data_IF_145285367556
#
_entry.id   IF_145285367556
#
_cell.length_a   1.000
_cell.length_b   1.000
_cell.length_c   1.000
_cell.angle_alpha   90.00
_cell.angle_beta   90.00
_cell.angle_gamma   90.00
#
_symmetry.space_group_name_H-M   'P 1'
#
loop_
_entity.id
_entity.type
_entity.pdbx_description
1 polymer ?
#
# COMPACT_ATOMS: atom_id res chain seq x y z
N UNK A 1 -10.42 -3.22 14.02
CA UNK A 1 -11.08 -4.61 13.90
C UNK A 1 -10.79 -4.78 12.53
N UNK A 2 -9.89 -6.12 12.27
CA UNK A 2 -9.67 -7.05 11.00
C UNK A 2 -11.14 -7.32 10.46
N UNK A 3 -11.50 -7.61 9.23
CA UNK A 3 -12.72 -7.94 8.43
C UNK A 3 -11.91 -9.39 7.92
N UNK A 4 -12.41 -10.47 7.93
CA UNK A 4 -11.59 -11.50 7.62
C UNK A 4 -12.82 -12.03 6.30
N UNK A 5 -12.67 -12.28 5.37
CA UNK A 5 -13.03 -12.74 3.70
C UNK A 5 -12.79 -14.06 3.18
N UNK A 6 -13.28 -14.53 2.50
CA UNK A 6 -12.60 -15.72 1.46
C UNK A 6 -12.29 -14.49 0.26
N UNK A 7 -12.38 -13.04 0.12
CA UNK A 7 -11.49 -12.82 -1.23
C UNK A 7 -10.83 -11.77 -0.51
N UNK A 8 -8.94 -11.62 -0.57
CA UNK A 8 -8.45 -10.75 -0.62
C UNK A 8 -7.44 -10.07 -1.29
N UNK A 9 -7.28 -8.78 -1.03
CA UNK A 9 -6.08 -8.12 -1.85
C UNK A 9 -4.92 -8.47 -1.45
N UNK A 10 -3.66 -8.36 -2.06
CA UNK A 10 -2.70 -8.33 -1.56
C UNK A 10 -1.92 -7.68 -2.74
N UNK A 11 -0.57 -6.83 -2.42
CA UNK A 11 0.06 -6.35 -3.09
C UNK A 11 1.33 -6.91 -4.05
N UNK A 12 0.50 -6.25 -5.15
CA UNK A 12 1.18 -7.61 -6.38
C UNK A 12 2.48 -7.81 -6.35
N UNK A 13 3.54 -6.76 -5.58
CA UNK A 13 4.74 -7.19 -5.96
C UNK A 13 5.28 -8.18 -4.68
N UNK A 14 4.61 -8.66 -3.77
CA UNK A 14 4.06 -9.73 -2.41
C UNK A 14 3.80 -10.76 -3.52
N UNK A 15 2.52 -10.71 -4.35
CA UNK A 15 2.10 -11.70 -4.77
C UNK A 15 3.03 -12.59 -5.63
N UNK A 16 3.75 -11.52 -6.77
CA UNK A 16 4.55 -12.13 -7.82
C UNK A 16 5.57 -13.03 -6.88
N UNK A 17 5.99 -12.86 -5.57
CA UNK A 17 7.00 -13.87 -5.02
C UNK A 17 6.78 -15.15 -5.05
N UNK A 18 5.86 -15.47 -4.75
CA UNK A 18 5.08 -16.59 -4.34
C UNK A 18 5.25 -17.90 -5.64
N UNK A 19 5.26 -18.88 -4.82
CA UNK A 19 5.35 -20.06 -5.44
C UNK A 19 4.23 -20.93 -5.39
N UNK A 20 3.39 -21.83 -6.26
CA UNK A 20 2.46 -23.00 -5.77
C UNK A 20 2.87 -23.86 -4.74
N UNK A 21 2.29 -24.16 -3.66
CA UNK A 21 2.49 -25.09 -2.86
C UNK A 21 3.32 -24.55 -1.28
N UNK A 22 3.39 -23.24 -1.77
CA UNK A 22 4.17 -22.29 -0.69
C UNK A 22 3.11 -21.90 0.34
N UNK A 23 3.57 -21.83 1.60
CA UNK A 23 3.38 -21.34 2.73
C UNK A 23 3.54 -20.18 3.72
N UNK A 24 2.36 -19.04 3.44
CA UNK A 24 2.59 -17.50 3.40
C UNK A 24 1.64 -17.21 4.96
N UNK A 25 2.41 -16.32 5.29
CA UNK A 25 1.81 -15.78 6.80
C UNK A 25 0.76 -14.53 6.18
N UNK A 26 -0.72 -14.98 6.76
CA UNK A 26 -1.30 -13.70 6.09
C UNK A 26 -1.39 -12.84 7.68
N UNK A 27 -0.82 -11.72 7.91
CA UNK A 27 -0.49 -10.60 8.83
C UNK A 27 -1.72 -10.89 9.90
N UNK A 28 -1.54 -10.98 11.21
CA UNK A 28 -2.79 -11.41 12.08
C UNK A 28 -4.01 -12.13 11.74
N UNK A 29 -3.80 -12.75 10.98
CA UNK A 29 -4.99 -14.35 10.30
C UNK A 29 -4.33 -15.24 10.83
N UNK A 30 -3.13 -15.87 9.90
CA UNK A 30 -2.64 -17.24 10.39
C UNK A 30 -1.96 -17.34 8.69
N UNK A 31 -1.48 -18.41 8.84
CA UNK A 31 -1.03 -19.57 7.49
C UNK A 31 -1.84 -19.40 6.65
N UNK A 32 -1.54 -19.40 5.35
CA UNK A 32 -2.30 -20.06 4.12
C UNK A 32 -1.58 -20.42 3.05
N UNK A 33 -1.36 -21.51 2.41
CA UNK A 33 -0.78 -22.23 1.66
C UNK A 33 -1.30 -22.14 0.21
N UNK A 34 -0.49 -21.78 -0.36
CA UNK A 34 -0.70 -20.53 -2.12
C UNK A 34 -1.10 -22.29 -2.76
N UNK A 35 -1.98 -22.44 -3.37
CA UNK A 35 -2.59 -23.78 -4.03
C UNK A 35 -2.74 -23.56 -5.93
N UNK A 36 -2.76 -22.37 -6.13
CA UNK A 36 -2.41 -21.95 -7.30
C UNK A 36 -2.24 -20.38 -7.74
N UNK A 37 -1.52 -19.98 -9.13
CA UNK A 37 -1.07 -18.82 -9.19
C UNK A 37 -1.72 -18.58 -10.94
N UNK A 38 -2.42 -17.47 -10.91
CA UNK A 38 -3.16 -17.58 -12.09
C UNK A 38 -2.34 -16.53 -12.52
N UNK A 39 -2.03 -16.47 -14.04
CA UNK A 39 -0.74 -15.01 -14.64
C UNK A 39 -1.41 -14.63 -15.75
N UNK A 40 -1.30 -13.55 -16.46
CA UNK A 40 -1.21 -12.80 -17.66
C UNK A 40 -0.53 -13.35 -18.57
N UNK A 41 -0.70 -13.22 -20.08
CA UNK A 41 0.11 -13.47 -21.02
C UNK A 41 1.41 -12.32 -20.88
N UNK A 42 1.64 -11.53 -19.82
CA UNK A 42 2.59 -10.98 -19.47
C UNK A 42 3.81 -11.20 -18.44
N UNK A 43 2.63 -12.12 -17.76
CA UNK A 43 3.43 -12.90 -16.67
C UNK A 43 3.16 -12.40 -15.06
N UNK A 44 2.39 -11.41 -15.45
CA UNK A 44 2.20 -10.48 -14.50
C UNK A 44 0.98 -11.95 -13.70
N UNK A 45 1.06 -11.36 -12.07
CA UNK A 45 -0.25 -12.25 -11.22
C UNK A 45 -0.86 -11.90 -11.13
N UNK A 46 -2.41 -12.13 -11.60
CA UNK A 46 -3.72 -11.42 -11.64
C UNK A 46 -4.67 -12.21 -10.23
N UNK A 47 -4.31 -13.29 -10.21
CA UNK A 47 -5.12 -14.55 -9.31
C UNK A 47 -4.19 -15.31 -8.25
N UNK A 48 -4.47 -15.69 -7.41
CA UNK A 48 -3.89 -16.32 -6.21
C UNK A 48 -5.24 -17.35 -5.57
N UNK A 49 -5.21 -18.24 -5.30
CA UNK A 49 -5.98 -19.43 -5.42
C UNK A 49 -4.94 -19.54 -3.82
N UNK A 50 -6.07 -20.26 -2.62
CA UNK A 50 -4.97 -20.50 -1.36
C UNK A 50 -6.13 -21.23 -0.04
N UNK A 51 -5.26 -22.21 0.33
CA UNK A 51 -6.23 -22.65 1.78
C UNK A 51 -5.25 -22.35 3.08
N UNK A 52 -6.36 -21.60 4.19
CA UNK A 52 -5.94 -21.73 5.20
C UNK A 52 -5.73 -22.55 5.84
N UNK A 53 -4.54 -22.61 6.59
CA UNK A 53 -3.70 -23.40 7.56
C UNK A 53 -3.68 -22.59 9.21
N UNK A 54 -4.50 -22.52 9.63
CA UNK A 54 -4.16 -21.47 10.80
C UNK A 54 -3.75 -22.16 12.37
N UNK A 55 -3.20 -23.63 11.92
CA UNK A 55 -2.51 -24.07 12.75
C UNK A 55 -0.79 -24.21 12.54
N UNK A 56 -0.82 -23.84 11.09
CA UNK A 56 0.38 -23.46 10.94
C UNK A 56 1.70 -22.82 11.59
N UNK A 57 2.69 -22.79 11.66
CA UNK A 57 3.71 -21.96 12.16
C UNK A 57 4.34 -21.58 11.68
N UNK A 58 4.00 -19.52 11.92
CA UNK A 58 4.22 -18.55 11.55
C UNK A 58 5.71 -18.04 11.67
N UNK A 59 6.54 -18.47 12.29
CA UNK A 59 7.75 -18.52 12.32
C UNK A 59 9.06 -19.47 10.99
N UNK A 60 8.25 -20.40 10.40
CA UNK A 60 8.80 -20.79 9.49
C UNK A 60 8.19 -20.65 8.00
N UNK A 61 6.92 -19.67 8.13
CA UNK A 61 6.68 -19.09 6.91
C UNK A 61 8.04 -18.11 6.08
N UNK A 62 8.21 -18.07 5.27
CA UNK A 62 9.88 -16.65 4.06
C UNK A 62 8.78 -15.30 3.97
N UNK A 63 7.36 -15.51 3.55
CA UNK A 63 6.53 -14.55 3.59
C UNK A 63 5.83 -14.44 4.90
N UNK A 64 5.96 -12.95 5.14
CA UNK A 64 4.57 -12.10 6.01
C UNK A 64 4.46 -11.39 4.90
N UNK A 65 2.24 -10.92 5.21
CA UNK A 65 2.10 -10.21 3.78
C UNK A 65 1.16 -9.45 4.90
N UNK A 66 0.50 -8.22 4.39
CA UNK A 66 -0.13 -7.32 4.95
C UNK A 66 -1.40 -7.72 3.84
N UNK A 67 -2.42 -7.92 4.17
CA UNK A 67 -3.62 -8.29 3.29
C UNK A 67 -5.15 -7.12 3.77
N UNK A 68 -6.13 -6.53 2.73
CA UNK A 68 -7.60 -6.21 2.95
C UNK A 68 -8.23 -7.11 2.23
N UNK A 69 -9.42 -7.29 2.71
CA UNK A 69 -10.60 -7.87 2.68
C UNK A 69 -11.48 -7.41 1.01
N UNK A 70 -11.38 -7.89 0.16
CA UNK A 70 -11.93 -7.14 -1.01
C UNK A 70 -13.59 -7.02 -0.91
N UNK A 71 -14.03 -7.64 -0.09
CA UNK A 71 -15.79 -7.20 0.48
C UNK A 71 -15.70 -7.45 2.18
N UNK A 72 -15.78 -6.51 2.94
CA UNK A 72 -15.83 -6.55 4.35
C UNK A 72 -16.43 -7.25 5.16
N UNK A 73 -15.80 -8.54 5.39
CA UNK A 73 -15.86 -9.03 6.00
C UNK A 73 -16.99 -10.52 6.33
N UNK A 74 -17.30 -11.26 6.76
CA UNK A 74 -18.73 -11.71 6.98
C UNK A 74 -19.94 -11.11 7.15
N UNK A 75 -19.94 -9.37 7.38
CA UNK A 75 -20.80 -8.69 7.31
C UNK A 75 -20.48 -8.00 5.88
N UNK A 76 -20.50 -8.16 4.86
CA UNK A 76 -19.81 -7.56 3.62
C UNK A 76 -21.29 -6.77 2.91
N UNK A 77 -22.33 -6.91 3.60
CA UNK A 77 -23.47 -5.84 3.60
C UNK A 77 -23.29 -4.56 4.03
N UNK A 78 -22.60 -3.99 4.95
CA UNK A 78 -22.44 -3.11 5.44
C UNK A 78 -21.09 -2.13 4.35
N UNK A 79 -21.57 -0.13 3.80
CA UNK A 79 -20.25 -0.35 2.97
C UNK A 79 -19.39 0.45 3.87
N UNK A 80 -19.52 0.70 4.89
CA UNK A 80 -18.51 0.91 6.03
C UNK A 80 -17.39 -0.16 6.42
N UNK A 81 -17.44 -1.09 5.71
CA UNK A 81 -16.33 -2.13 6.02
C UNK A 81 -15.52 -2.44 5.21
N UNK A 82 -15.79 -2.04 3.69
CA UNK A 82 -15.24 -2.22 1.97
C UNK A 82 -13.85 -0.99 2.20
N UNK A 83 -13.07 -1.73 1.59
CA UNK A 83 -11.63 -0.87 0.95
C UNK A 83 -11.88 0.58 0.27
N UNK A 84 -11.30 1.20 0.99
CA UNK A 84 -11.02 2.96 0.15
C UNK A 84 -10.16 3.00 -0.60
N UNK A 85 -10.64 3.87 -1.79
CA UNK A 85 -9.70 4.54 -2.51
C UNK A 85 -8.72 5.74 -2.13
N UNK A 86 -7.37 5.05 -1.61
CA UNK A 86 -6.64 6.48 -1.22
C UNK A 86 -5.46 6.45 -1.88
N UNK A 87 -4.93 8.08 -2.06
CA UNK A 87 -3.85 8.66 -2.87
C UNK A 87 -2.59 8.51 -1.92
N UNK A 88 -1.64 7.86 -1.89
CA UNK A 88 -0.73 8.11 -1.05
C UNK A 88 0.51 9.01 -2.08
N UNK A 89 0.79 10.08 -1.48
CA UNK A 89 2.22 11.11 -1.73
C UNK A 89 2.91 11.02 -1.17
N UNK A 90 3.88 10.92 -2.32
CA UNK A 90 5.48 11.03 -1.99
C UNK A 90 6.48 12.36 -2.62
N UNK A 91 7.33 13.01 -2.03
CA UNK A 91 7.91 14.12 -2.34
C UNK A 91 9.61 13.89 -2.46
N UNK A 92 9.74 14.19 -3.10
CA UNK A 92 11.54 14.60 -3.61
C UNK A 92 12.09 16.05 -3.34
N UNK A 93 13.37 16.05 -3.01
CA UNK A 93 13.97 17.19 -2.93
C UNK A 93 13.60 18.38 -4.20
N UNK A 94 13.33 19.20 -3.72
CA UNK A 94 13.03 20.23 -4.77
C UNK A 94 14.13 21.32 -5.00
N UNK A 95 15.07 20.91 -4.90
CA UNK A 95 16.30 21.36 -5.69
C UNK A 95 17.58 20.33 -5.68
N UNK A 96 17.87 19.52 -6.61
CA UNK A 96 19.17 18.55 -7.03
C UNK A 96 20.44 18.88 -6.62
N UNK A 97 20.67 20.30 -7.08
CA UNK A 97 22.26 20.95 -5.83
C UNK A 97 21.92 20.52 -4.39
N UNK A 98 22.88 19.52 -3.59
CA UNK A 98 22.76 20.03 -1.63
C UNK A 98 22.67 21.14 -1.56
N UNK A 99 23.82 21.87 -1.87
CA UNK A 99 24.22 23.35 -1.50
C UNK A 99 23.99 24.52 -2.85
N UNK A 100 23.47 25.57 -3.18
CA UNK A 100 23.57 26.67 -4.01
C UNK A 100 24.41 27.69 -3.39
N UNK A 101 25.63 27.76 -4.15
CA UNK A 101 26.81 28.40 -3.98
C UNK A 101 26.47 29.91 -4.76
N UNK A 102 27.29 31.11 -4.31
CA UNK A 102 27.06 32.38 -5.35
C UNK A 102 27.65 32.26 -6.71
N UNK A 103 26.29 32.84 -7.07
CA UNK A 103 26.19 32.87 -8.67
C UNK A 103 25.86 31.88 -9.46
N UNK A 104 24.91 30.61 -8.56
CA UNK A 104 24.00 29.48 -8.64
C UNK A 104 22.59 30.50 -9.40
N UNK A 105 22.38 29.95 -10.52
CA UNK A 105 20.90 30.33 -10.88
C UNK A 105 19.96 29.36 -10.48
N UNK A 106 18.66 29.35 -8.91
CA UNK A 106 18.20 28.18 -8.74
C UNK A 106 17.41 27.65 -9.53
N UNK A 107 16.74 28.21 -10.64
CA UNK A 107 16.25 27.86 -11.47
C UNK A 107 16.62 26.59 -12.44
N UNK A 108 17.90 26.40 -12.49
CA UNK A 108 19.02 25.40 -13.11
C UNK A 108 18.83 23.88 -12.26
N UNK A 109 18.78 24.30 -10.90
CA UNK A 109 18.68 23.30 -9.97
C UNK A 109 17.07 22.48 -9.53
N UNK A 110 16.09 23.67 -10.35
CA UNK A 110 14.81 22.74 -9.86
C UNK A 110 14.79 21.47 -10.34
N UNK A 111 14.24 20.68 -9.23
CA UNK A 111 13.59 19.28 -9.62
C UNK A 111 12.74 19.42 -10.74
N UNK A 112 12.51 18.33 -12.03
CA UNK A 112 11.55 18.58 -13.05
C UNK A 112 9.97 17.86 -12.08
N UNK A 113 10.02 16.57 -11.21
CA UNK A 113 9.05 16.38 -10.92
C UNK A 113 9.46 16.06 -9.23
N UNK A 114 8.83 16.51 -8.57
CA UNK A 114 9.41 16.67 -6.65
C UNK A 114 8.23 15.80 -6.51
N UNK A 115 7.07 15.37 -6.74
CA UNK A 115 5.86 14.49 -6.53
C UNK A 115 4.89 13.95 -6.75
N UNK A 116 5.33 12.72 -6.27
CA UNK A 116 4.98 11.42 -7.03
C UNK A 116 3.51 10.81 -6.44
N UNK A 117 2.29 10.75 -6.87
CA UNK A 117 0.94 10.04 -6.36
C UNK A 117 1.05 8.60 -6.54
N UNK A 118 0.63 7.79 -5.83
CA UNK A 118 0.44 6.07 -5.96
C UNK A 118 -1.29 6.05 -5.46
N UNK A 119 -1.68 5.31 -6.39
CA UNK A 119 -3.28 5.66 -6.08
C UNK A 119 -3.33 3.88 -5.33
N UNK A 120 -4.13 3.48 -4.42
CA UNK A 120 -3.84 2.38 -3.72
C UNK A 120 -5.51 2.08 -3.25
N UNK A 121 -5.74 0.59 -2.67
CA UNK A 121 -6.66 0.68 -1.61
C UNK A 121 -6.45 0.44 -0.08
N UNK A 122 -7.12 1.06 0.72
CA UNK A 122 -6.83 1.05 1.97
C UNK A 122 -7.56 0.18 2.86
N UNK A 123 -7.52 0.26 4.14
CA UNK A 123 -8.62 -0.41 5.54
C UNK A 123 -9.84 1.25 5.61
N UNK A 124 -11.06 0.19 5.65
CA UNK A 124 -12.10 1.17 5.52
C UNK A 124 -12.12 2.21 6.81
N UNK A 125 -11.38 1.68 8.06
CA UNK A 125 -10.77 2.26 9.30
C UNK A 125 -10.17 3.79 8.43
N UNK A 126 -9.69 4.49 7.74
CA UNK A 126 -9.25 5.58 7.06
C UNK A 126 -10.42 6.11 7.07
N UNK A 127 -11.73 6.19 6.96
CA UNK A 127 -12.66 6.92 6.63
C UNK A 127 -12.35 8.00 8.23
N UNK A 128 -12.04 7.37 9.15
CA UNK A 128 -12.09 8.28 10.35
C UNK A 128 -10.43 8.66 10.59
N UNK A 129 -9.89 8.70 9.53
CA UNK A 129 -8.89 9.81 10.04
C UNK A 129 -9.09 11.13 9.44
N UNK A 130 -8.80 11.93 10.70
CA UNK A 130 -8.40 13.58 10.68
C UNK A 130 -7.41 14.03 9.41
N UNK A 131 -7.61 15.35 9.19
CA UNK A 131 -6.47 16.17 8.50
C UNK A 131 -5.58 16.51 9.76
N UNK A 132 -4.53 16.34 9.44
CA UNK A 132 -3.34 16.59 9.96
C UNK A 132 -3.29 15.24 10.72
N UNK A 133 -3.79 14.19 11.02
CA UNK A 133 -3.79 12.81 11.87
C UNK A 133 -2.65 12.19 11.25
N UNK A 134 -1.47 11.73 12.18
CA UNK A 134 -0.23 10.93 11.73
C UNK A 134 -0.67 9.57 11.80
N UNK A 135 -0.39 9.02 10.59
CA UNK A 135 -0.86 7.24 10.90
C UNK A 135 -0.09 6.47 10.29
N UNK A 136 0.67 5.07 10.51
CA UNK A 136 1.68 4.18 9.66
C UNK A 136 0.66 3.30 8.71
N UNK A 137 0.58 3.58 7.69
CA UNK A 137 0.25 2.24 6.98
C UNK A 137 1.45 1.24 7.02
N UNK A 138 1.13 -0.34 7.63
CA UNK A 138 1.57 -1.24 7.13
C UNK A 138 2.67 -1.55 6.36
N UNK A 139 3.93 -1.68 6.27
CA UNK A 139 4.77 -1.90 4.86
C UNK A 139 5.12 -0.84 4.01
N UNK A 140 4.15 0.32 4.17
CA UNK A 140 4.59 1.34 3.34
C UNK A 140 5.03 2.85 3.95
N UNK A 141 5.14 2.98 5.26
CA UNK A 141 5.83 3.79 6.33
C UNK A 141 4.75 4.70 6.67
N UNK A 142 5.23 5.60 6.97
CA UNK A 142 4.81 7.28 7.83
C UNK A 142 3.83 8.07 7.24
N UNK A 143 2.83 8.69 7.51
CA UNK A 143 2.17 9.16 6.49
C UNK A 143 1.09 10.60 7.40
N UNK A 144 0.75 11.50 6.86
CA UNK A 144 0.23 12.59 7.46
C UNK A 144 -0.91 12.80 6.62
N UNK A 145 -2.57 12.57 7.06
CA UNK A 145 -3.47 12.99 6.85
C UNK A 145 -3.56 14.60 5.96
N UNK A 146 -3.55 14.93 4.53
CA UNK A 146 -3.95 15.74 4.26
C UNK A 146 -4.93 15.87 3.51
N UNK A 147 -6.08 15.86 2.99
CA UNK A 147 -7.61 15.09 2.60
C UNK A 147 -7.66 14.07 3.52
N UNK A 148 -8.91 14.36 4.03
CA UNK A 148 -9.54 13.17 5.21
C UNK A 148 -10.65 12.97 3.85
N UNK A 149 -11.70 11.85 4.62
CA UNK A 149 -12.90 10.98 3.81
C UNK A 149 -14.19 12.17 3.64
N UNK A 150 -13.85 12.64 2.42
CA UNK A 150 -15.72 12.82 2.28
C UNK A 150 -16.94 12.05 2.62
N UNK A 151 -17.78 12.75 3.58
CA UNK A 151 -18.69 11.84 4.15
C UNK A 151 -19.64 12.20 2.89
N UNK A 152 -19.75 13.27 2.39
CA UNK A 152 -20.71 13.35 0.99
C UNK A 152 -20.54 12.72 -0.62
N UNK A 153 -18.95 12.47 -0.77
CA UNK A 153 -19.12 12.01 -1.42
C UNK A 153 -17.68 10.35 -1.35
N UNK A 154 -17.98 9.41 -1.55
CA UNK A 154 -17.41 8.31 -1.32
C UNK A 154 -16.58 7.89 -2.17
N UNK A 155 -16.62 8.95 -3.35
CA UNK A 155 -15.89 8.17 -4.79
C UNK A 155 -14.43 9.54 -4.42
N UNK A 156 -14.37 10.65 -3.00
CA UNK A 156 -13.30 11.93 -3.44
C UNK A 156 -11.97 10.96 -2.64
N UNK A 157 -10.77 11.02 -3.12
CA UNK A 157 -9.81 10.45 -2.63
C UNK A 157 -9.17 11.13 -1.13
N UNK A 158 -9.24 10.00 -0.03
CA UNK A 158 -8.48 10.12 0.83
C UNK A 158 -6.76 10.84 0.10
N UNK A 159 -6.25 11.37 0.85
CA UNK A 159 -4.91 11.59 0.30
C UNK A 159 -3.85 12.05 1.73
N UNK A 160 -2.85 11.26 2.00
CA UNK A 160 -1.71 10.86 2.43
C UNK A 160 -0.74 11.00 2.24
N UNK A 161 0.25 12.32 2.54
CA UNK A 161 1.34 12.62 2.78
C UNK A 161 2.45 11.70 3.35
N UNK A 162 3.50 11.21 2.78
CA UNK A 162 4.43 10.66 3.07
C UNK A 162 5.71 11.13 3.91
N UNK A 163 5.83 11.14 5.12
CA UNK A 163 6.82 11.53 6.59
C UNK A 163 8.11 10.78 5.95
N UNK A 164 8.86 11.41 5.17
CA UNK A 164 10.76 11.01 5.50
C UNK A 164 11.27 10.56 6.47
N UNK A 165 11.44 9.50 6.69
CA UNK A 165 11.80 9.46 7.92
C UNK A 165 13.88 9.27 7.83
N UNK A 166 14.35 10.19 7.38
CA UNK A 166 15.62 10.07 7.48
C UNK A 166 16.30 8.99 6.83
N UNK A 167 15.72 7.78 6.64
CA UNK A 167 16.90 6.79 6.34
C UNK A 167 16.59 6.93 4.61
N UNK A 168 18.01 6.68 4.37
CA UNK A 168 18.46 6.16 2.56
C UNK A 168 17.94 5.33 2.08
N UNK A 169 17.52 4.26 2.88
CA UNK A 169 16.41 3.22 2.18
C UNK A 169 14.87 3.19 2.69
N UNK A 170 14.35 3.20 1.34
CA UNK A 170 12.57 3.32 0.95
C UNK A 170 12.32 2.38 3.06
N UNK A 171 11.47 2.97 3.30
CA UNK A 171 10.61 2.18 4.46
C UNK A 171 9.73 1.37 3.60
N UNK A 172 9.49 1.20 2.74
CA UNK A 172 8.34 0.98 1.50
C UNK A 172 9.06 -0.28 0.77
N UNK A 173 8.82 -1.81 1.37
CA UNK A 173 8.81 -2.72 0.39
C UNK A 173 8.29 -2.88 -0.52
N UNK A 174 7.08 -1.67 -0.66
CA UNK A 174 6.76 -2.06 -2.40
C UNK A 174 7.17 -0.80 -3.14
N UNK A 175 7.88 -1.19 -4.17
CA UNK A 175 8.30 -0.45 -4.97
C UNK A 175 7.25 0.55 -6.40
N UNK A 176 5.58 0.00 -6.05
CA UNK A 176 4.75 1.07 -7.04
C UNK A 176 5.22 2.41 -6.66
N UNK A 177 5.67 3.39 -7.63
CA UNK A 177 5.85 4.77 -7.56
C UNK A 177 5.39 4.68 -9.00
N UNK A 178 4.02 5.18 -9.11
CA UNK A 178 3.61 5.39 -10.06
C UNK A 178 3.90 6.78 -10.60
N UNK A 179 5.09 7.18 -11.64
CA UNK A 179 5.06 8.45 -12.40
C UNK A 179 5.10 8.29 -13.50
N UNK A 180 4.32 7.55 -14.22
CA UNK A 180 4.25 7.13 -16.06
C UNK A 180 3.75 8.68 -16.54
N UNK A 181 4.88 9.27 -16.69
CA UNK A 181 4.86 10.55 -17.87
C UNK A 181 3.65 10.39 -18.89
N UNK A 182 2.21 11.34 -19.03
CA UNK A 182 1.85 11.65 -20.24
C UNK A 182 3.02 12.20 -20.85
#
# INVERSE_FOLDING_TARGET
GFFFSSQIWLEAEDASLFTEGEEVTLMRWGNCRITKITKDTAGNVTALEGALNLSGDVKKTKYKVTWLAAAGGGDAKSPESRPVKITCVEFDHLITKPRLEDGDNYNDFVTECSRFETQVLGEAALRKVAVGQLIQLERRGYFRCDVAADQADASAPIVLFNIPTGKKKSMSSVKTKVATKS
#
